data_IF_225173421507
#
_entry.id   IF_225173421507
#
_cell.length_a   1.000
_cell.length_b   1.000
_cell.length_c   1.000
_cell.angle_alpha   90.00
_cell.angle_beta   90.00
_cell.angle_gamma   90.00
#
_symmetry.space_group_name_H-M   'P 1'
#
loop_
_entity.id
_entity.type
_entity.pdbx_description
1 polymer ?
#
# COMPACT_ATOMS: atom_id res chain seq x y z
N UNK A 1 -25.30 -6.28 41.91
CA UNK A 1 -25.31 -6.67 40.75
C UNK A 1 -24.44 -6.03 39.29
N UNK A 2 -22.99 -5.81 39.23
CA UNK A 2 -22.86 -4.90 38.60
C UNK A 2 -22.59 -4.94 37.13
N UNK A 3 -23.24 -4.18 35.87
CA UNK A 3 -23.49 -3.76 34.74
C UNK A 3 -22.20 -4.12 33.91
N UNK A 4 -22.08 -4.87 33.29
CA UNK A 4 -21.04 -4.65 32.14
C UNK A 4 -20.88 -3.60 31.23
N UNK A 5 -20.18 -3.34 31.27
CA UNK A 5 -19.75 -1.62 30.26
C UNK A 5 -19.98 -2.41 28.69
N UNK A 6 -20.94 -2.59 28.05
CA UNK A 6 -21.03 -3.03 26.51
C UNK A 6 -20.34 -2.48 25.86
N UNK A 7 -19.79 -3.15 24.52
CA UNK A 7 -18.53 -2.63 23.70
C UNK A 7 -18.83 -1.34 23.10
N UNK A 8 -18.46 -0.53 23.58
CA UNK A 8 -18.81 1.16 22.34
C UNK A 8 -18.49 0.56 21.22
N UNK A 9 -19.85 0.65 20.24
CA UNK A 9 -19.76 0.44 18.67
C UNK A 9 -19.02 2.11 18.27
N UNK A 10 -17.65 1.48 18.30
CA UNK A 10 -16.30 2.93 17.59
C UNK A 10 -16.92 2.86 16.50
N UNK A 11 -18.08 3.67 15.42
CA UNK A 11 -17.56 3.69 14.44
C UNK A 11 -16.25 2.95 13.76
N UNK A 12 -16.95 3.09 12.29
CA UNK A 12 -15.84 2.72 11.06
C UNK A 12 -14.88 3.87 10.74
N UNK A 13 -14.17 4.82 11.42
CA UNK A 13 -12.84 5.43 11.15
C UNK A 13 -11.72 4.41 10.77
N UNK A 14 -12.04 4.17 9.75
CA UNK A 14 -11.32 3.47 8.67
C UNK A 14 -9.95 4.19 9.42
N UNK A 15 -9.00 3.28 9.98
CA UNK A 15 -7.72 3.54 10.66
C UNK A 15 -6.51 3.45 9.17
N UNK A 16 -6.19 5.06 9.13
CA UNK A 16 -5.27 5.59 8.30
C UNK A 16 -3.80 4.92 8.46
N UNK A 17 -3.63 3.93 7.48
CA UNK A 17 -2.17 3.31 7.73
C UNK A 17 -1.24 3.63 6.50
N UNK A 18 0.36 3.70 6.81
CA UNK A 18 1.10 4.18 5.55
C UNK A 18 1.76 2.11 5.71
N UNK A 19 1.40 2.21 3.48
CA UNK A 19 1.91 1.05 3.37
C UNK A 19 3.29 0.64 3.61
N UNK A 20 4.21 1.51 3.87
CA UNK A 20 5.92 1.68 3.60
C UNK A 20 6.25 0.89 5.02
N UNK A 21 5.48 1.36 5.87
CA UNK A 21 5.79 0.60 7.56
C UNK A 21 5.48 -0.74 7.89
N UNK A 22 4.57 -1.37 6.91
CA UNK A 22 4.38 -2.82 6.98
C UNK A 22 5.24 -3.54 6.13
N UNK A 23 5.74 -5.11 6.74
CA UNK A 23 6.26 -5.76 5.74
C UNK A 23 5.36 -7.34 6.13
N UNK A 24 5.36 -8.11 4.81
CA UNK A 24 4.85 -9.59 4.47
C UNK A 24 5.10 -9.79 5.68
N UNK A 25 4.36 -10.83 6.70
CA UNK A 25 5.05 -11.87 7.54
C UNK A 25 5.77 -13.05 7.02
N UNK A 26 6.42 -13.61 7.35
CA UNK A 26 7.09 -14.86 6.91
C UNK A 26 5.78 -15.88 6.95
N UNK A 27 5.34 -16.35 7.89
CA UNK A 27 4.40 -16.98 8.04
C UNK A 27 2.82 -16.14 8.63
N UNK A 28 2.04 -16.25 7.69
CA UNK A 28 0.79 -15.71 8.72
C UNK A 28 0.16 -15.93 9.64
N UNK A 29 -0.06 -15.13 10.21
CA UNK A 29 -1.37 -15.19 11.67
C UNK A 29 -2.45 -15.31 11.54
N UNK A 30 -3.23 -16.36 11.36
CA UNK A 30 -4.68 -16.55 10.98
C UNK A 30 -5.57 -16.16 12.22
N UNK A 31 -4.89 -16.34 13.59
CA UNK A 31 -5.84 -16.00 14.77
C UNK A 31 -5.64 -14.21 14.96
N UNK A 32 -4.57 -13.57 14.63
CA UNK A 32 -4.22 -12.35 15.08
C UNK A 32 -5.33 -11.41 14.18
N UNK A 33 -5.97 -10.30 15.05
CA UNK A 33 -6.74 -9.75 14.38
C UNK A 33 -6.24 -8.28 13.15
N UNK A 34 -6.97 -8.06 12.45
CA UNK A 34 -6.38 -6.56 11.79
C UNK A 34 -6.61 -5.56 12.73
N UNK A 35 -5.73 -4.66 12.55
CA UNK A 35 -5.62 -3.36 13.13
C UNK A 35 -6.51 -2.18 12.55
N UNK A 36 -7.05 -2.70 11.34
CA UNK A 36 -7.47 -1.58 10.84
C UNK A 36 -9.37 -1.95 10.18
N UNK A 37 -9.52 -3.29 10.41
CA UNK A 37 -11.05 -3.96 9.91
C UNK A 37 -11.10 -5.05 10.94
N UNK A 38 -10.41 -5.37 12.31
CA UNK A 38 -10.94 -6.09 13.55
C UNK A 38 -10.89 -7.57 12.57
N UNK A 39 -10.94 -8.03 11.80
CA UNK A 39 -11.01 -9.63 11.22
C UNK A 39 -10.02 -10.00 11.43
N UNK A 40 -9.93 -11.62 11.57
CA UNK A 40 -8.52 -12.43 11.93
C UNK A 40 -8.57 -12.35 10.71
N UNK A 41 -7.16 -13.24 10.54
CA UNK A 41 -6.46 -13.55 9.25
C UNK A 41 -5.38 -11.87 8.60
N UNK A 42 -4.53 -11.63 9.55
CA UNK A 42 -3.42 -11.12 9.39
C UNK A 42 -1.99 -11.11 8.52
N UNK A 43 -1.99 -10.53 7.65
CA UNK A 43 -0.67 -11.53 6.74
C UNK A 43 0.16 -10.39 7.02
N UNK A 44 0.44 -9.03 7.29
CA UNK A 44 1.89 -7.63 7.31
C UNK A 44 1.52 -7.52 9.03
N UNK A 45 2.85 -6.94 9.11
CA UNK A 45 3.78 -6.94 10.34
C UNK A 45 4.20 -5.41 10.40
N UNK A 46 3.55 -4.51 11.25
CA UNK A 46 4.71 -3.00 11.43
C UNK A 46 5.97 -3.53 11.92
N UNK A 47 6.65 -2.34 10.94
CA UNK A 47 7.78 -2.74 11.25
C UNK A 47 8.50 -1.59 12.37
N UNK A 48 9.51 -1.75 13.09
CA UNK A 48 10.03 -1.18 13.96
C UNK A 48 10.23 0.40 13.31
N UNK A 49 9.44 1.15 13.24
CA UNK A 49 9.63 2.72 12.87
C UNK A 49 9.97 3.49 14.20
N UNK A 50 10.34 4.87 13.92
CA UNK A 50 10.29 5.84 14.79
C UNK A 50 9.26 6.26 15.47
N UNK A 51 7.73 6.28 14.73
CA UNK A 51 6.72 6.72 15.15
C UNK A 51 6.45 5.47 15.78
N UNK A 52 6.31 4.29 15.80
CA UNK A 52 5.75 3.23 16.64
C UNK A 52 7.15 3.06 17.95
N UNK A 53 8.40 3.48 17.70
CA UNK A 53 9.37 3.79 18.98
C UNK A 53 8.77 5.02 19.94
N UNK A 54 8.33 6.15 19.25
CA UNK A 54 7.79 7.49 19.92
C UNK A 54 6.47 7.01 21.12
N UNK A 55 5.78 5.79 20.66
CA UNK A 55 4.50 5.06 21.83
C UNK A 55 4.85 5.02 22.63
N UNK A 56 3.98 5.75 24.07
CA UNK A 56 4.12 5.32 25.53
C UNK A 56 4.56 3.69 25.59
N UNK A 57 5.29 3.23 26.96
CA UNK A 57 5.34 2.30 27.23
C UNK A 57 4.40 1.49 27.23
N UNK A 58 3.76 0.38 26.91
CA UNK A 58 2.65 -0.58 26.64
C UNK A 58 1.64 -0.57 25.05
N UNK A 59 2.51 0.30 24.49
CA UNK A 59 1.78 0.67 23.07
C UNK A 59 2.24 0.49 22.33
N UNK A 60 4.02 -0.31 22.44
CA UNK A 60 4.67 0.12 21.45
C UNK A 60 5.07 -1.70 20.18
N UNK A 61 3.96 -2.25 20.60
CA UNK A 61 3.71 -4.14 19.75
C UNK A 61 3.27 -2.90 18.73
N UNK A 62 4.14 -3.96 17.58
CA UNK A 62 3.76 -4.05 15.91
C UNK A 62 2.01 -4.63 15.78
N UNK A 63 1.63 -3.77 15.26
CA UNK A 63 0.23 -3.28 14.67
C UNK A 63 0.26 -4.84 13.37
N UNK A 64 -0.61 -5.83 13.74
CA UNK A 64 -0.84 -6.59 12.26
C UNK A 64 -2.07 -6.04 11.35
N UNK A 65 -1.88 -5.93 10.45
CA UNK A 65 -3.13 -5.72 9.07
C UNK A 65 -3.36 -7.61 8.41
N UNK A 66 -4.42 -7.30 8.22
CA UNK A 66 -5.11 -8.18 6.75
C UNK A 66 -4.82 -8.32 5.36
N UNK A 67 -4.60 -8.98 4.62
CA UNK A 67 -3.90 -8.81 2.56
C UNK A 67 -5.26 -7.25 2.51
N UNK A 68 -6.35 -7.73 2.52
CA UNK A 68 -7.19 -6.51 1.99
C UNK A 68 -6.81 -5.17 2.74
N UNK A 69 -6.98 -4.60 3.72
CA UNK A 69 -6.53 -4.07 4.53
C UNK A 69 -5.16 -3.04 3.61
N UNK A 70 -4.24 -4.14 3.70
CA UNK A 70 -2.76 -3.51 3.01
C UNK A 70 -3.09 -3.19 1.66
N UNK A 71 -4.26 -4.31 0.70
CA UNK A 71 -4.27 -4.07 -0.81
C UNK A 71 -5.13 -2.66 -0.74
N UNK A 72 -6.15 -2.21 0.09
CA UNK A 72 -6.81 -0.97 -0.50
C UNK A 72 -6.08 0.27 0.48
N UNK A 73 -5.35 -0.04 1.36
CA UNK A 73 -4.08 1.22 1.62
C UNK A 73 -3.15 1.19 0.53
N UNK A 74 -2.58 0.67 -0.23
CA UNK A 74 -1.97 0.48 -1.50
C UNK A 74 -2.70 1.13 -2.56
N UNK A 75 -3.70 0.70 -2.94
CA UNK A 75 -5.00 1.74 -4.13
C UNK A 75 -4.95 3.10 -3.46
N UNK A 76 -5.22 3.53 -2.22
CA UNK A 76 -5.09 4.43 -2.01
C UNK A 76 -4.15 5.83 -1.71
N UNK A 77 -2.78 5.24 -1.53
CA UNK A 77 -1.42 5.89 -1.97
C UNK A 77 -1.19 5.84 -3.17
N UNK A 78 -1.01 4.57 -3.89
CA UNK A 78 -1.16 4.76 -5.48
C UNK A 78 -2.11 5.68 -5.97
N UNK A 79 -3.56 6.03 -5.51
CA UNK A 79 -4.41 7.08 -6.22
C UNK A 79 -3.86 8.65 -5.80
N UNK A 80 -3.17 8.72 -4.66
CA UNK A 80 -2.37 10.11 -4.34
C UNK A 80 -1.52 10.53 -4.68
N UNK A 81 -0.70 9.60 -5.39
CA UNK A 81 0.78 9.62 -6.18
C UNK A 81 0.43 9.65 -7.26
N UNK A 82 -0.49 11.15 -7.86
CA UNK A 82 -0.35 11.11 -9.00
C UNK A 82 1.13 11.66 -9.80
N UNK A 83 1.89 11.64 -10.66
CA UNK A 83 2.52 12.42 -11.62
C UNK A 83 1.64 13.58 -12.31
N UNK A 84 2.45 14.37 -12.50
CA UNK A 84 1.51 15.71 -13.55
C UNK A 84 1.61 14.99 -15.25
N UNK A 85 0.54 15.71 -15.82
CA UNK A 85 0.46 15.01 -17.04
C UNK A 85 1.58 15.13 -17.73
N UNK A 86 2.14 14.15 -18.92
CA UNK A 86 3.12 14.29 -19.96
C UNK A 86 4.21 13.95 -19.28
N UNK A 87 4.33 13.93 -17.88
CA UNK A 87 5.61 13.19 -17.28
C UNK A 87 6.10 12.21 -17.24
N UNK A 88 5.22 11.48 -17.88
CA UNK A 88 5.35 9.44 -18.33
C UNK A 88 5.00 9.39 -19.41
N UNK A 89 5.76 8.88 -20.16
CA UNK A 89 5.72 8.25 -21.76
C UNK A 89 5.53 7.03 -21.49
N UNK A 90 4.06 6.38 -21.45
CA UNK A 90 3.90 4.87 -21.53
C UNK A 90 3.84 4.39 -23.13
N UNK A 91 4.02 5.60 -23.93
CA UNK A 91 3.62 4.70 -25.33
C UNK A 91 5.03 3.87 -25.90
N UNK A 92 6.22 3.71 -24.80
CA UNK A 92 7.88 3.04 -25.38
C UNK A 92 7.87 2.14 -24.35
N UNK A 93 7.11 2.24 -23.39
CA UNK A 93 7.11 0.90 -21.92
C UNK A 93 6.64 -0.04 -22.53
N UNK A 94 7.84 -1.04 -22.41
CA UNK A 94 7.25 -2.48 -22.45
C UNK A 94 7.46 -3.28 -20.99
N UNK A 95 6.47 -4.48 -21.39
CA UNK A 95 6.78 -5.88 -19.92
C UNK A 95 8.36 -6.06 -19.62
N UNK A 96 8.74 -6.08 -18.39
CA UNK A 96 9.85 -6.22 -18.19
C UNK A 96 9.90 -7.78 -17.80
N UNK A 97 10.95 -8.68 -18.17
CA UNK A 97 11.28 -10.04 -17.36
C UNK A 97 11.76 -9.89 -16.08
N UNK A 98 12.92 -8.45 -16.30
CA UNK A 98 13.99 -8.72 -15.04
C UNK A 98 13.04 -8.15 -13.71
N UNK A 99 13.52 -8.11 -12.47
CA UNK A 99 13.44 -7.25 -11.46
C UNK A 99 14.01 -6.16 -11.65
N UNK A 100 13.82 -4.77 -11.94
CA UNK A 100 13.97 -3.37 -12.06
C UNK A 100 13.52 -2.70 -10.83
N UNK A 101 12.82 -3.37 -9.78
CA UNK A 101 13.04 -2.51 -8.54
C UNK A 101 11.36 -2.18 -8.24
N UNK A 102 11.27 -0.77 -7.26
CA UNK A 102 9.88 -0.59 -7.41
C UNK A 102 9.54 0.63 -8.20
N UNK A 103 8.02 0.73 -8.54
CA UNK A 103 7.98 1.92 -9.28
C UNK A 103 8.25 3.23 -8.80
N UNK A 104 8.25 3.41 -10.09
CA UNK A 104 9.50 5.10 -9.41
C UNK A 104 8.29 5.89 -9.08
N UNK A 105 7.24 6.24 -9.75
CA UNK A 105 5.70 7.59 -9.30
C UNK A 105 5.12 6.88 -7.65
N UNK A 106 4.86 5.62 -7.45
CA UNK A 106 4.33 5.34 -5.96
C UNK A 106 4.75 4.66 -5.36
N UNK A 107 6.02 4.18 -5.58
CA UNK A 107 7.01 3.77 -4.68
C UNK A 107 6.71 2.79 -3.97
N UNK A 108 5.48 2.05 -4.18
CA UNK A 108 4.78 0.79 -3.11
C UNK A 108 5.25 -0.56 -3.86
N UNK A 109 4.55 -0.93 -5.30
CA UNK A 109 4.76 -2.19 -5.71
C UNK A 109 6.25 -2.39 -6.43
N UNK A 110 6.15 -3.92 -7.21
CA UNK A 110 7.56 -3.54 -8.09
C UNK A 110 7.01 -3.22 -9.37
N UNK A 111 7.89 -2.80 -10.18
CA UNK A 111 7.61 -2.14 -11.38
C UNK A 111 7.93 -3.39 -12.33
N UNK A 112 7.32 -3.09 -13.34
CA UNK A 112 6.72 -4.48 -14.23
C UNK A 112 6.89 -3.83 -15.90
N UNK A 113 6.74 -2.35 -15.75
CA UNK A 113 6.90 -1.96 -17.63
C UNK A 113 8.16 -0.87 -17.13
N UNK A 114 8.73 -0.74 -18.31
CA UNK A 114 9.86 0.42 -17.92
C UNK A 114 10.18 0.70 -20.14
N UNK A 115 10.26 2.03 -19.82
CA UNK A 115 10.69 2.07 -21.23
C UNK A 115 12.63 1.67 -21.64
N UNK A 116 12.89 0.75 -22.39
CA UNK A 116 14.03 0.17 -22.54
C UNK A 116 15.10 1.10 -23.05
N UNK A 117 14.84 2.29 -23.46
CA UNK A 117 15.53 3.64 -24.00
C UNK A 117 15.78 4.53 -22.67
N UNK A 118 14.94 4.54 -21.87
CA UNK A 118 15.11 5.30 -20.71
C UNK A 118 14.98 4.86 -19.54
N UNK A 119 16.19 5.31 -18.84
CA UNK A 119 17.14 4.47 -17.68
C UNK A 119 15.94 5.12 -16.32
N UNK A 120 15.40 5.92 -16.56
CA UNK A 120 15.09 7.07 -15.47
C UNK A 120 13.06 6.42 -15.40
N UNK A 121 12.27 5.82 -15.85
CA UNK A 121 11.07 5.49 -15.36
C UNK A 121 10.68 4.42 -15.67
N UNK A 122 10.34 3.75 -14.36
CA UNK A 122 9.66 1.93 -14.43
C UNK A 122 8.46 1.84 -13.44
N UNK A 123 7.58 1.28 -13.94
CA UNK A 123 5.91 1.85 -13.61
C UNK A 123 5.69 0.10 -13.00
N UNK A 124 4.96 0.64 -11.67
CA UNK A 124 4.02 -0.69 -11.76
C UNK A 124 2.62 -0.92 -12.66
N UNK A 125 2.30 -2.06 -12.59
CA UNK A 125 0.92 -2.51 -13.15
C UNK A 125 -0.62 -1.47 -13.58
N UNK A 126 -0.42 -0.81 -12.09
CA UNK A 126 -1.07 -0.17 -11.62
C UNK A 126 -1.18 1.34 -11.87
N UNK A 127 0.38 1.77 -12.10
CA UNK A 127 0.60 3.46 -12.43
C UNK A 127 0.38 3.40 -14.08
N UNK A 128 0.89 2.30 -14.77
CA UNK A 128 1.17 2.07 -16.07
C UNK A 128 -0.18 2.06 -16.56
N UNK A 129 -1.74 1.39 -15.82
CA UNK A 129 -2.73 1.19 -16.48
C UNK A 129 -3.34 2.60 -16.31
N UNK A 130 -2.99 3.54 -15.16
CA UNK A 130 -3.60 4.70 -15.06
C UNK A 130 -3.16 5.50 -16.29
N UNK A 131 -1.86 5.56 -16.57
CA UNK A 131 -1.14 6.81 -17.59
C UNK A 131 -1.83 6.16 -18.86
N UNK A 132 -2.10 4.72 -18.79
CA UNK A 132 -2.83 4.46 -20.24
C UNK A 132 -4.23 4.96 -20.57
N UNK A 133 -4.92 5.18 -19.52
CA UNK A 133 -6.35 5.03 -19.31
C UNK A 133 -6.28 7.14 -19.49
N UNK A 134 -5.68 7.69 -18.96
CA UNK A 134 -5.65 9.01 -18.64
C UNK A 134 -5.40 9.59 -20.54
N UNK A 135 -4.45 8.74 -20.95
CA UNK A 135 -4.20 9.28 -22.75
C UNK A 135 -5.25 8.85 -23.48
N UNK A 136 -5.76 7.43 -23.26
CA UNK A 136 -6.72 7.47 -24.22
C UNK A 136 -8.13 7.94 -24.04
N UNK A 137 -8.34 8.92 -22.79
CA UNK A 137 -9.38 9.70 -22.41
C UNK A 137 -9.00 11.39 -22.51
N UNK A 138 -7.56 11.58 -23.08
CA UNK A 138 -7.20 13.16 -23.73
C UNK A 138 -7.49 13.28 -25.16
N UNK A 139 -7.60 11.87 -25.70
CA UNK A 139 -7.72 12.40 -27.47
C UNK A 139 -6.88 13.01 -27.90
N UNK A 140 -5.78 13.22 -28.16
CA UNK A 140 -4.97 14.12 -29.29
C UNK A 140 -4.37 12.88 -30.14
#
# INVERSE_FOLDING_TARGET
MQATPSPAGNGDLFRTIRVADYKPLEIPEPGTPCYVCGKKGSWFVEKLTAERRARPRGQQDARRICQSCHAAAVKAEQSAKQPLPGTVDVSRCTRLTANVGKCSICGLEKAVWADPSDVGVHLCEHCYGREVRERRGMGI
#
